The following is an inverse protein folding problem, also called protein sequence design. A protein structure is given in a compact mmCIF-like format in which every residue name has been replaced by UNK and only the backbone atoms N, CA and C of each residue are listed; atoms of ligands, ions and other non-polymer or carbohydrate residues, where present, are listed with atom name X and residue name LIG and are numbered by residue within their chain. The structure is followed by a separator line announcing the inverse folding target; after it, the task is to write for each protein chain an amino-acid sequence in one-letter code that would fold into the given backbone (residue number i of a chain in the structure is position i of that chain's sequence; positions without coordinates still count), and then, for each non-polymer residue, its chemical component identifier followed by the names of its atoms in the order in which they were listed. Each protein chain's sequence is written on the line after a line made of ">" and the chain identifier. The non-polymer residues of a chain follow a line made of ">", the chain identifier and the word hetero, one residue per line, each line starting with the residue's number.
data_IF_737389961469
#
_entry.id   IF_737389961469
#
_cell.length_a   1.000
_cell.length_b   1.000
_cell.length_c   1.000
_cell.angle_alpha   90.00
_cell.angle_beta   90.00
_cell.angle_gamma   90.00
#
_symmetry.space_group_name_H-M   'P 1'
#
loop_
_entity.id
_entity.type
_entity.pdbx_description
1 polymer ?
#
# COMPACT_ATOMS: atom_id res chain seq x y z
N UNK A 1 -7.07 -13.61 3.61
CA UNK A 1 -6.27 -13.59 2.34
C UNK A 1 -6.41 -12.39 1.53
N UNK A 2 -5.16 -11.98 1.20
CA UNK A 2 -5.24 -10.65 -0.14
C UNK A 2 -7.12 -10.67 -0.91
N UNK A 3 -7.79 -10.23 -1.06
CA UNK A 3 -8.73 -10.15 -1.86
C UNK A 3 -8.13 -10.04 -3.44
N UNK A 4 -8.40 -10.61 -4.00
CA UNK A 4 -7.72 -10.34 -5.56
C UNK A 4 -8.95 -9.98 -6.13
N UNK A 5 -8.43 -8.52 -6.81
CA UNK A 5 -9.35 -7.77 -7.09
C UNK A 5 -9.21 -7.88 -8.77
N UNK A 6 -10.52 -8.32 -9.53
CA UNK A 6 -10.12 -8.64 -10.56
C UNK A 6 -10.16 -7.27 -11.70
N UNK A 7 -10.24 -7.15 -12.88
CA UNK A 7 -9.72 -6.00 -13.78
C UNK A 7 -10.24 -7.17 -15.20
N UNK A 8 -11.40 -6.14 -15.79
CA UNK A 8 -11.46 -6.86 -16.90
C UNK A 8 -11.80 -6.18 -18.58
N UNK A 9 -11.63 -5.90 -19.33
CA UNK A 9 -11.85 -5.26 -20.91
C UNK A 9 -13.29 -5.67 -21.09
N UNK A 10 -14.21 -4.43 -21.26
CA UNK A 10 -15.19 -4.56 -22.28
C UNK A 10 -16.45 -5.34 -21.50
N UNK A 11 -16.45 -5.06 -20.04
CA UNK A 11 -17.53 -5.86 -19.68
C UNK A 11 -18.76 -4.78 -19.38
N UNK A 12 -19.61 -4.62 -19.55
CA UNK A 12 -21.09 -4.17 -19.72
C UNK A 12 -22.13 -5.15 -19.91
N UNK A 13 -23.05 -4.93 -18.49
CA UNK A 13 -24.37 -5.30 -18.50
C UNK A 13 -25.49 -4.06 -18.26
N UNK A 14 -26.87 -4.72 -18.59
CA UNK A 14 -27.89 -4.25 -17.96
C UNK A 14 -28.65 -4.52 -16.56
N UNK A 15 -29.10 -3.63 -15.93
CA UNK A 15 -30.08 -4.01 -15.38
C UNK A 15 -31.50 -3.67 -14.78
N UNK A 16 -32.57 -4.00 -14.03
CA UNK A 16 -33.68 -3.53 -14.30
C UNK A 16 -34.26 -3.61 -12.49
N UNK A 17 -33.18 -3.67 -11.65
CA UNK A 17 -33.27 -3.91 -10.07
C UNK A 17 -33.78 -2.17 -9.70
N UNK A 18 -34.63 -2.77 -8.84
CA UNK A 18 -34.93 -1.49 -8.02
C UNK A 18 -34.89 -1.93 -6.46
N UNK A 19 -34.54 -0.90 -5.87
CA UNK A 19 -34.19 -0.85 -4.23
C UNK A 19 -32.55 -0.27 -4.24
N UNK A 20 -32.05 -0.94 -2.92
CA UNK A 20 -31.12 -0.58 -2.64
C UNK A 20 -30.35 -2.52 -2.66
N UNK A 21 -30.69 -3.26 -2.99
CA UNK A 21 -30.67 -4.74 -3.18
C UNK A 21 -29.77 -5.71 -4.05
N UNK A 22 -29.08 -6.18 -4.12
CA UNK A 22 -28.06 -6.64 -5.01
C UNK A 22 -28.88 -6.59 -6.83
N UNK A 23 -27.99 -6.45 -7.16
CA UNK A 23 -28.21 -5.93 -9.20
C UNK A 23 -28.78 -7.57 -9.52
N UNK A 24 -29.54 -7.56 -9.94
CA UNK A 24 -29.89 -8.93 -10.90
C UNK A 24 -29.65 -8.42 -12.97
N UNK A 25 -28.97 -9.38 -13.32
CA UNK A 25 -28.31 -8.61 -14.64
C UNK A 25 -28.91 -9.14 -15.68
N UNK A 26 -29.42 -8.51 -16.82
CA UNK A 26 -30.14 -8.81 -17.85
C UNK A 26 -29.53 -9.54 -19.03
N UNK A 27 -28.06 -9.70 -18.33
CA UNK A 27 -27.01 -9.68 -19.58
C UNK A 27 -26.18 -8.97 -20.64
N UNK A 28 -25.59 -9.00 -21.08
CA UNK A 28 -24.25 -8.14 -21.67
C UNK A 28 -25.09 -7.17 -22.82
N UNK A 29 -24.56 -5.37 -22.43
CA UNK A 29 -25.19 -5.07 -23.80
C UNK A 29 -24.16 -4.93 -25.67
N UNK A 30 -25.07 -4.90 -26.37
CA UNK A 30 -24.20 -5.47 -27.64
C UNK A 30 -22.93 -4.74 -27.57
N UNK A 31 -21.94 -5.89 -27.88
CA UNK A 31 -20.64 -5.82 -28.37
C UNK A 31 -19.94 -5.73 -26.80
N UNK A 32 -20.64 -6.05 -25.72
CA UNK A 32 -19.60 -6.08 -24.59
C UNK A 32 -20.09 -7.77 -24.06
N UNK A 33 -18.89 -7.95 -23.45
CA UNK A 33 -18.78 -9.47 -22.30
C UNK A 33 -19.40 -8.77 -21.03
N UNK A 34 -20.31 -10.62 -20.78
CA UNK A 34 -21.00 -10.63 -19.39
C UNK A 34 -20.40 -10.37 -18.46
N UNK A 35 -20.30 -10.23 -17.16
CA UNK A 35 -19.56 -10.37 -15.99
C UNK A 35 -19.39 -10.91 -15.51
N UNK A 36 -19.63 -12.17 -15.44
CA UNK A 36 -19.60 -13.63 -15.40
C UNK A 36 -18.14 -14.23 -16.20
N UNK A 37 -18.68 -13.77 -17.44
CA UNK A 37 -17.36 -14.58 -18.25
C UNK A 37 -15.75 -13.58 -18.32
N UNK A 38 -16.51 -12.30 -17.90
CA UNK A 38 -15.12 -11.66 -17.85
C UNK A 38 -14.03 -11.54 -16.31
N UNK A 39 -14.96 -11.63 -15.55
CA UNK A 39 -14.39 -11.73 -14.06
C UNK A 39 -15.11 -13.16 -13.22
N UNK A 40 -15.30 -13.71 -13.59
CA UNK A 40 -16.24 -14.94 -13.07
C UNK A 40 -16.84 -14.57 -11.69
N UNK A 41 -16.18 -15.71 -10.24
CA UNK A 41 -16.30 -15.51 -8.72
C UNK A 41 -15.59 -14.45 -8.27
N UNK A 42 -15.01 -13.61 -9.10
CA UNK A 42 -13.86 -12.74 -7.86
C UNK A 42 -14.25 -10.91 -7.44
N UNK A 43 -13.77 -10.86 -6.38
CA UNK A 43 -14.07 -9.05 -6.47
C UNK A 43 -13.41 -7.98 -7.63
N UNK A 44 -14.37 -7.22 -7.78
CA UNK A 44 -14.38 -6.16 -8.93
C UNK A 44 -15.40 -4.67 -8.66
N UNK A 45 -14.69 -4.03 -8.91
CA UNK A 45 -15.18 -2.74 -9.31
C UNK A 45 -15.69 -2.07 -9.93
N UNK A 46 -17.44 -1.47 -9.91
CA UNK A 46 -18.44 -1.71 -10.62
C UNK A 46 -18.69 -0.23 -11.06
N UNK A 47 -19.41 0.21 -11.71
CA UNK A 47 -20.26 1.51 -11.71
C UNK A 47 -21.51 1.06 -12.44
N UNK A 48 -22.67 1.42 -11.36
CA UNK A 48 -24.33 1.40 -12.02
C UNK A 48 -25.11 2.69 -12.39
N UNK A 49 -25.63 2.88 -13.40
CA UNK A 49 -25.41 4.31 -13.64
C UNK A 49 -27.10 4.22 -14.75
N UNK A 50 -28.22 5.07 -14.40
CA UNK A 50 -29.30 5.23 -15.56
C UNK A 50 -29.08 6.51 -16.10
N UNK A 51 -27.98 7.33 -16.28
CA UNK A 51 -27.31 8.19 -17.31
C UNK A 51 -27.48 9.38 -16.21
N UNK A 52 -28.46 9.42 -14.97
CA UNK A 52 -28.68 10.57 -14.09
C UNK A 52 -27.59 10.33 -12.72
N UNK A 53 -28.21 9.19 -11.79
CA UNK A 53 -27.94 8.94 -10.74
C UNK A 53 -26.37 7.79 -11.17
N UNK A 54 -25.75 7.55 -10.06
CA UNK A 54 -24.86 6.66 -10.51
C UNK A 54 -24.01 6.41 -9.04
N UNK A 55 -23.93 5.02 -8.75
CA UNK A 55 -22.86 4.58 -7.70
C UNK A 55 -21.60 4.08 -8.81
N UNK A 56 -20.36 3.83 -7.54
CA UNK A 56 -18.79 3.26 -7.66
C UNK A 56 -19.20 2.54 -6.65
N UNK A 57 -19.27 0.81 -6.84
CA UNK A 57 -18.77 0.53 -5.66
C UNK A 57 -18.08 -0.99 -5.87
N UNK A 58 -17.70 -2.03 -4.79
CA UNK A 58 -17.56 -2.99 -5.00
C UNK A 58 -18.32 -4.14 -4.73
N UNK A 59 -17.99 -4.91 -5.56
CA UNK A 59 -19.07 -6.53 -5.58
C UNK A 59 -18.69 -7.72 -6.30
N UNK A 60 -19.16 -8.40 -6.02
CA UNK A 60 -18.86 -9.97 -6.73
C UNK A 60 -20.19 -10.40 -7.09
N UNK A 61 -20.46 -11.78 -8.04
CA UNK A 61 -21.32 -12.70 -8.24
C UNK A 61 -21.95 -13.40 -7.10
N UNK A 62 -23.27 -13.48 -6.60
CA UNK A 62 -23.41 -14.49 -5.53
C UNK A 62 -23.50 -15.85 -6.68
N UNK A 63 -24.38 -16.60 -5.42
CA UNK A 63 -24.40 -17.92 -5.80
C UNK A 63 -25.26 -18.28 -7.08
N UNK A 64 -26.24 -16.88 -7.09
CA UNK A 64 -27.30 -16.85 -8.33
C UNK A 64 -26.65 -16.40 -9.08
N UNK A 65 -25.88 -15.54 -9.55
CA UNK A 65 -25.45 -14.68 -10.38
C UNK A 65 -25.60 -13.93 -10.54
N UNK A 66 -26.33 -13.59 -8.93
CA UNK A 66 -26.77 -11.68 -8.84
C UNK A 66 -25.43 -10.94 -8.58
N UNK A 67 -25.24 -9.66 -8.84
CA UNK A 67 -23.92 -9.02 -8.38
C UNK A 67 -24.38 -8.07 -7.36
N UNK A 68 -23.48 -8.64 -6.13
CA UNK A 68 -23.53 -7.92 -5.01
C UNK A 68 -22.86 -6.22 -4.76
N UNK A 69 -23.38 -5.49 -3.71
CA UNK A 69 -23.09 -4.36 -3.54
C UNK A 69 -22.59 -4.17 -2.01
N UNK A 70 -21.39 -4.57 -2.23
CA UNK A 70 -20.65 -5.02 -0.90
C UNK A 70 -20.22 -3.67 0.31
N UNK A 71 -19.52 -2.67 -1.46
CA UNK A 71 -19.17 -1.26 -0.30
C UNK A 71 -19.11 -0.77 -1.73
N UNK A 72 -19.93 0.94 -1.45
CA UNK A 72 -19.71 1.98 -2.04
C UNK A 72 -18.70 2.99 -2.09
N UNK A 73 -18.00 3.67 -2.93
CA UNK A 73 -16.60 4.40 -2.60
C UNK A 73 -17.12 5.59 -3.35
N UNK A 74 -17.91 5.46 -3.89
CA UNK A 74 -18.93 7.23 -3.64
C UNK A 74 -19.90 7.02 -5.09
N UNK A 75 -20.65 7.97 -4.84
CA UNK A 75 -22.19 7.90 -5.57
C UNK A 75 -22.24 8.96 -5.52
N UNK A 76 -23.51 9.78 -6.78
CA UNK A 76 -24.51 10.79 -6.67
C UNK A 76 -25.24 11.26 -5.35
N UNK A 77 -25.08 10.71 -4.27
CA UNK A 77 -25.69 11.05 -3.13
C UNK A 77 -24.74 10.28 -2.01
N UNK A 78 -23.29 10.77 -2.23
CA UNK A 78 -21.89 11.18 -1.48
C UNK A 78 -21.61 9.67 -0.84
N UNK A 79 -21.89 8.47 -1.40
CA UNK A 79 -21.10 7.22 -1.02
C UNK A 79 -22.15 6.41 -0.10
N UNK A 80 -23.46 6.67 -0.41
CA UNK A 80 -24.41 5.94 -0.22
C UNK A 80 -25.13 5.01 -1.49
N UNK A 81 -25.52 3.93 -1.14
CA UNK A 81 -25.83 3.21 -2.16
C UNK A 81 -27.28 3.73 -2.55
N UNK A 82 -27.43 4.15 -3.86
CA UNK A 82 -28.51 4.28 -4.53
C UNK A 82 -29.73 3.61 -4.22
N UNK A 83 -30.94 4.19 -4.06
CA UNK A 83 -32.32 3.86 -3.93
C UNK A 83 -32.91 3.67 -5.58
N UNK A 84 -32.47 2.59 -6.22
CA UNK A 84 -33.13 2.43 -7.53
C UNK A 84 -34.56 2.42 -7.99
N UNK A 85 -34.71 3.64 -8.62
CA UNK A 85 -36.48 3.72 -9.72
C UNK A 85 -36.47 2.90 -10.68
N UNK A 86 -37.70 2.25 -10.96
CA UNK A 86 -37.59 1.61 -12.31
C UNK A 86 -37.02 2.55 -13.07
N UNK A 87 -36.75 1.38 -14.47
CA UNK A 87 -35.56 1.72 -15.95
C UNK A 87 -34.60 0.77 -15.96
N UNK A 88 -34.40 1.00 -17.06
CA UNK A 88 -33.04 0.27 -17.10
C UNK A 88 -31.60 0.97 -16.91
N UNK A 89 -30.77 0.58 -16.26
CA UNK A 89 -29.58 0.81 -16.06
C UNK A 89 -28.69 -0.11 -16.56
N UNK A 90 -27.30 0.72 -16.65
CA UNK A 90 -26.21 0.24 -17.07
C UNK A 90 -24.94 -0.05 -15.90
N UNK A 91 -24.71 -1.41 -16.04
CA UNK A 91 -23.24 -1.73 -15.23
C UNK A 91 -22.24 -1.99 -15.39
N UNK A 92 -21.27 -1.35 -15.00
CA UNK A 92 -19.88 -1.83 -16.31
C UNK A 92 -18.68 -2.19 -15.47
N UNK A 93 -17.39 -2.59 -15.55
CA UNK A 93 -16.93 -2.64 -14.62
C UNK A 93 -15.69 -1.41 -15.07
N UNK A 94 -15.05 -0.75 -13.40
CA UNK A 94 -14.14 0.48 -13.65
C UNK A 94 -13.19 0.63 -12.73
N UNK A 95 -12.26 1.26 -12.80
CA UNK A 95 -11.05 1.52 -11.95
C UNK A 95 -11.83 2.56 -11.06
N UNK A 96 -11.92 2.67 -9.86
CA UNK A 96 -12.24 3.56 -9.18
C UNK A 96 -11.21 4.14 -8.73
N UNK A 97 -11.73 6.02 -9.00
CA UNK A 97 -10.67 7.18 -8.97
C UNK A 97 -10.22 6.91 -7.28
N UNK A 98 -10.68 6.59 -6.49
CA UNK A 98 -10.03 6.78 -4.71
C UNK A 98 -9.13 5.87 -4.57
N UNK A 99 -9.19 4.59 -5.30
CA UNK A 99 -8.04 3.40 -5.15
C UNK A 99 -7.10 3.85 -6.16
N UNK A 100 -7.50 4.29 -7.67
CA UNK A 100 -6.31 4.73 -8.42
C UNK A 100 -5.66 5.54 -7.90
N UNK A 101 -5.89 6.91 -7.37
CA UNK A 101 -5.65 8.09 -6.27
C UNK A 101 -4.59 7.27 -5.35
N UNK A 102 -5.13 6.55 -4.57
CA UNK A 102 -4.02 5.81 -3.81
C UNK A 102 -3.27 4.97 -4.09
N UNK A 103 -3.34 4.61 -5.40
CA UNK A 103 -2.21 3.44 -5.77
C UNK A 103 -1.31 4.41 -6.52
N UNK A 104 -1.72 5.73 -7.16
CA UNK A 104 -0.32 6.57 -7.48
C UNK A 104 -0.07 7.52 -6.15
N UNK A 105 -0.46 8.05 -5.38
CA UNK A 105 0.29 8.66 -4.25
C UNK A 105 1.16 7.54 -3.80
N UNK A 106 0.99 6.33 -3.68
CA UNK A 106 1.91 4.90 -3.18
C UNK A 106 2.77 4.59 -4.40
N UNK A 107 2.78 4.99 -5.65
CA UNK A 107 3.45 4.43 -6.56
C UNK A 107 4.69 5.92 -6.81
N UNK A 108 4.34 7.15 -6.68
CA UNK A 108 5.53 7.99 -6.99
C UNK A 108 6.70 8.00 -6.34
N UNK A 109 7.24 7.21 -5.59
CA UNK A 109 9.14 7.30 -5.72
C UNK A 109 9.42 7.77 -4.64
N UNK A 110 8.30 9.06 -4.13
CA UNK A 110 8.58 9.60 -2.48
C UNK A 110 7.42 9.33 -2.07
N UNK A 111 7.26 8.27 -1.22
CA UNK A 111 6.39 8.26 -0.34
C UNK A 111 6.29 8.90 0.78
N UNK A 112 5.27 9.83 1.39
CA UNK A 112 4.94 10.40 2.53
C UNK A 112 6.09 10.41 3.17
N UNK A 113 6.62 11.76 3.91
CA UNK A 113 7.60 12.19 5.18
C UNK A 113 7.17 11.46 6.10
N UNK A 114 7.71 10.74 6.60
CA UNK A 114 7.02 10.32 8.45
C UNK A 114 8.04 11.00 9.31
N UNK A 115 7.42 11.24 10.57
CA UNK A 115 8.73 12.33 11.46
C UNK A 115 8.86 11.08 12.66
N UNK A 116 10.21 9.81 12.75
CA UNK A 116 10.59 9.27 13.32
C UNK A 116 11.35 10.04 14.53
N UNK A 117 11.11 11.05 15.36
CA UNK A 117 11.68 11.85 16.26
C UNK A 117 12.05 11.42 17.46
N UNK A 118 12.23 10.19 17.46
CA UNK A 118 12.76 9.63 18.94
C UNK A 118 12.39 7.78 18.67
N UNK A 119 13.16 7.28 19.66
CA UNK A 119 13.25 5.56 19.68
C UNK A 119 12.00 4.76 19.20
N UNK A 120 11.97 4.41 18.66
CA UNK A 120 10.51 3.56 18.48
C UNK A 120 10.79 2.11 17.29
N UNK A 121 9.86 1.77 16.72
CA UNK A 121 9.89 0.69 15.91
C UNK A 121 9.02 0.91 14.22
N UNK A 122 9.62 1.10 13.61
CA UNK A 122 9.02 1.04 12.33
C UNK A 122 7.98 0.13 11.11
N UNK A 123 7.05 0.46 11.31
CA UNK A 123 5.84 -0.68 10.46
C UNK A 123 6.50 -1.14 9.20
N UNK A 124 5.74 -1.96 8.72
CA UNK A 124 6.42 -2.83 7.26
C UNK A 124 5.60 -1.46 6.49
N UNK A 125 4.68 -0.89 6.71
CA UNK A 125 4.03 -0.05 5.80
C UNK A 125 5.10 1.62 5.76
N UNK A 126 5.88 1.62 7.04
CA UNK A 126 7.19 2.45 6.84
C UNK A 126 8.12 2.40 6.04
N UNK A 127 8.34 0.99 5.71
CA UNK A 127 9.12 0.32 5.05
C UNK A 127 8.44 0.44 3.73
N UNK A 128 7.72 0.82 2.73
CA UNK A 128 7.35 0.77 1.66
C UNK A 128 7.73 1.75 0.77
N UNK A 129 8.98 2.09 0.72
CA UNK A 129 9.46 3.37 -0.36
C UNK A 129 9.35 4.32 0.43
N UNK A 130 9.09 4.26 1.27
CA UNK A 130 8.58 6.37 2.27
C UNK A 130 9.99 6.77 2.75
N UNK A 131 10.42 8.05 2.91
CA UNK A 131 11.00 9.00 3.60
C UNK A 131 10.97 8.66 4.97
N UNK A 132 12.09 8.67 5.54
CA UNK A 132 11.95 8.06 6.99
C UNK A 132 12.89 9.55 7.40
N UNK A 133 12.19 10.36 8.54
CA UNK A 133 12.84 11.98 8.90
C UNK A 133 13.07 11.57 10.11
N UNK A 134 14.22 11.94 11.15
CA UNK A 134 14.50 12.50 12.50
C UNK A 134 14.63 13.80 12.97
N UNK A 135 13.41 14.27 12.28
CA UNK A 135 12.38 15.76 12.31
C UNK A 135 12.01 15.74 13.74
N UNK A 136 12.71 17.03 14.98
CA UNK A 136 12.02 16.95 15.64
C UNK A 136 12.72 16.16 16.90
N UNK A 137 13.90 15.32 16.74
CA UNK A 137 14.50 14.25 17.54
C UNK A 137 15.44 15.34 18.70
N UNK A 138 15.90 14.69 19.64
CA UNK A 138 15.57 15.63 20.95
C UNK A 138 16.75 14.96 21.87
N UNK A 139 16.93 13.60 21.67
CA UNK A 139 17.88 12.90 22.19
C UNK A 139 18.19 11.72 20.82
N UNK A 140 19.00 11.09 21.77
CA UNK A 140 19.97 9.78 20.78
C UNK A 140 18.06 8.81 20.32
N UNK A 141 18.29 8.32 19.17
CA UNK A 141 17.31 7.77 18.29
C UNK A 141 17.65 6.51 17.91
N UNK A 142 17.06 5.26 17.87
CA UNK A 142 16.81 4.18 17.71
C UNK A 142 15.53 3.70 17.11
N UNK A 143 15.85 3.79 15.82
CA UNK A 143 14.98 2.81 14.85
C UNK A 143 14.92 2.03 14.53
N UNK A 144 13.78 0.79 14.82
CA UNK A 144 14.22 -0.67 14.71
C UNK A 144 12.83 -0.88 13.63
N UNK A 145 13.68 -1.74 12.41
CA UNK A 145 13.35 -1.93 11.18
C UNK A 145 12.00 -3.15 11.73
N UNK A 146 11.01 -3.42 10.67
CA UNK A 146 9.95 -4.45 11.01
C UNK A 146 10.71 -5.67 10.96
N UNK A 147 10.59 -7.16 11.03
CA UNK A 147 10.49 -8.37 10.37
C UNK A 147 10.95 -8.42 8.73
N UNK A 148 11.36 -8.80 8.41
CA UNK A 148 12.30 -8.37 7.30
C UNK A 148 11.02 -9.53 6.47
N UNK A 149 10.53 -8.70 5.43
CA UNK A 149 9.99 -9.44 4.23
C UNK A 149 10.25 -9.22 2.82
N UNK A 150 9.59 -9.82 1.61
CA UNK A 150 9.86 -9.15 0.67
C UNK A 150 8.94 -7.74 -0.04
N UNK A 151 9.97 -6.87 -0.69
CA UNK A 151 9.76 -5.61 -0.99
C UNK A 151 10.01 -4.34 -0.27
N UNK A 152 10.24 -4.55 0.85
CA UNK A 152 10.75 -3.42 1.63
C UNK A 152 11.63 -2.97 1.47
N UNK A 153 11.78 -1.37 1.82
CA UNK A 153 12.68 0.11 1.50
C UNK A 153 12.38 1.05 2.13
N UNK A 154 13.41 1.75 2.01
CA UNK A 154 13.13 3.17 2.72
C UNK A 154 14.15 3.97 2.81
N UNK A 155 14.09 4.94 2.67
CA UNK A 155 15.20 6.50 3.25
C UNK A 155 15.15 6.93 4.23
N UNK A 156 15.97 6.74 4.89
CA UNK A 156 16.20 8.04 6.34
C UNK A 156 16.85 8.87 6.26
N UNK A 157 16.43 9.93 6.24
CA UNK A 157 16.93 11.71 6.31
C UNK A 157 17.37 12.04 7.51
N UNK A 158 18.28 12.65 7.60
CA UNK A 158 18.98 13.09 9.06
C UNK A 158 18.17 14.62 9.03
N UNK A 159 17.02 15.25 9.25
CA UNK A 159 16.48 16.37 9.32
C UNK A 159 16.97 17.46 10.82
N UNK A 160 17.28 16.91 11.61
CA UNK A 160 17.21 17.34 12.71
C UNK A 160 18.99 16.93 13.29
N UNK A 161 19.88 17.80 13.88
CA UNK A 161 21.46 17.33 13.55
C UNK A 161 21.33 17.78 15.53
N UNK A 162 22.61 17.55 16.18
CA UNK A 162 22.66 17.61 17.46
C UNK A 162 22.19 17.45 18.57
N UNK A 163 21.45 16.52 18.39
CA UNK A 163 20.15 15.36 19.46
C UNK A 163 20.80 14.54 20.07
N UNK A 164 21.87 13.57 19.60
CA UNK A 164 22.14 11.96 20.03
C UNK A 164 22.63 12.02 18.50
N UNK A 165 23.22 10.26 18.50
CA UNK A 165 22.70 9.18 17.39
C UNK A 165 21.66 9.03 16.98
N UNK A 166 21.76 9.05 15.48
CA UNK A 166 20.57 8.06 15.21
C UNK A 166 21.20 6.16 14.94
N UNK A 167 20.62 5.69 14.96
CA UNK A 167 20.13 4.19 14.84
C UNK A 167 19.39 3.51 14.25
N UNK A 168 19.82 3.12 13.30
CA UNK A 168 18.91 1.97 12.61
C UNK A 168 19.80 0.22 13.07
N UNK A 169 18.80 -0.55 13.68
CA UNK A 169 18.40 -1.79 14.03
C UNK A 169 17.44 -2.51 13.45
N UNK A 170 18.00 -3.68 13.01
CA UNK A 170 17.09 -4.94 12.21
C UNK A 170 15.94 -5.30 13.15
N UNK A 171 15.19 -5.62 13.18
CA UNK A 171 13.94 -6.62 13.37
C UNK A 171 14.44 -7.79 14.08
N UNK A 172 13.50 -8.92 14.63
CA UNK A 172 14.14 -9.49 15.36
C UNK A 172 14.69 -10.92 14.61
N UNK A 173 15.91 -11.53 14.48
CA UNK A 173 16.49 -12.51 14.06
C UNK A 173 16.43 -11.85 12.28
N UNK A 174 16.51 -11.05 12.14
CA UNK A 174 17.83 -10.73 10.82
C UNK A 174 18.65 -8.97 10.93
N UNK A 175 19.43 -9.51 10.07
CA UNK A 175 20.48 -8.61 10.47
C UNK A 175 20.70 -7.81 9.09
N UNK A 176 21.61 -6.39 9.49
CA UNK A 176 21.82 -5.84 8.05
C UNK A 176 22.93 -5.89 7.75
N UNK A 177 23.06 -6.46 6.31
CA UNK A 177 24.34 -6.17 5.58
C UNK A 177 24.77 -4.45 5.08
N UNK A 178 26.01 -4.33 5.34
CA UNK A 178 26.95 -3.00 5.25
C UNK A 178 28.15 -3.39 4.60
N UNK A 179 28.49 -3.00 3.06
CA UNK A 179 29.58 -2.94 2.39
C UNK A 179 30.19 -4.36 2.47
N UNK A 180 29.02 -5.34 1.92
CA UNK A 180 29.15 -6.93 1.64
C UNK A 180 29.64 -7.32 2.98
N UNK A 181 28.96 -6.83 4.09
CA UNK A 181 29.00 -8.16 5.14
C UNK A 181 28.01 -8.12 6.07
N UNK A 182 27.57 -8.89 6.31
CA UNK A 182 26.31 -9.35 7.38
C UNK A 182 27.33 -9.21 8.71
N UNK A 183 26.17 -8.16 9.44
CA UNK A 183 26.04 -7.46 10.82
C UNK A 183 26.34 -8.46 12.01
N UNK A 184 25.72 -9.72 11.24
CA UNK A 184 24.66 -10.42 12.46
C UNK A 184 23.72 -10.04 12.99
N UNK A 185 23.09 -10.88 14.08
CA UNK A 185 21.70 -10.54 14.40
C UNK A 185 22.17 -9.68 15.55
N UNK A 186 21.25 -8.53 15.54
CA UNK A 186 21.31 -7.29 16.83
C UNK A 186 22.52 -6.51 16.67
N UNK A 187 23.32 -6.42 15.85
CA UNK A 187 23.86 -5.29 15.46
C UNK A 187 23.07 -4.09 14.77
N UNK A 188 23.77 -3.41 14.44
CA UNK A 188 23.02 -2.24 14.44
C UNK A 188 23.83 -1.02 12.95
N UNK A 189 23.21 0.13 12.70
CA UNK A 189 24.04 0.82 11.99
C UNK A 189 24.06 1.89 12.59
N UNK A 190 24.80 3.13 12.83
CA UNK A 190 24.89 4.54 13.79
C UNK A 190 24.89 5.29 13.25
N UNK A 191 24.65 6.63 13.06
CA UNK A 191 25.49 7.92 12.58
C UNK A 191 25.86 8.70 14.45
N UNK A 192 26.71 8.16 14.48
CA UNK A 192 27.03 9.15 15.99
C UNK A 192 26.86 10.39 15.65
N UNK A 193 27.28 11.14 14.63
CA UNK A 193 26.99 12.54 14.86
C UNK A 193 26.29 12.93 13.54
N UNK A 194 24.98 12.75 13.45
CA UNK A 194 24.03 13.24 12.74
C UNK A 194 24.77 14.89 12.26
N UNK A 195 24.57 14.70 10.94
CA UNK A 195 24.89 16.11 10.00
C UNK A 195 23.36 16.16 9.48
N UNK A 196 22.65 17.42 8.70
CA UNK A 196 21.38 17.32 7.98
C UNK A 196 21.75 16.80 6.72
N UNK A 197 21.25 16.24 6.05
CA UNK A 197 21.28 16.01 4.89
C UNK A 197 21.82 14.69 4.79
N UNK A 198 22.79 14.01 5.92
CA UNK A 198 23.05 12.42 6.39
C UNK A 198 21.69 11.57 5.51
N UNK A 199 21.88 10.54 5.21
CA UNK A 199 21.00 9.62 4.88
C UNK A 199 21.62 8.36 4.40
N UNK A 200 20.57 7.14 4.93
CA UNK A 200 20.47 5.60 4.95
C UNK A 200 19.77 5.86 3.52
N UNK A 201 19.87 4.65 2.59
CA UNK A 201 18.75 3.84 2.16
C UNK A 201 19.09 2.39 2.78
N UNK A 202 17.97 1.80 2.57
CA UNK A 202 17.76 0.39 2.98
C UNK A 202 16.48 -0.53 1.89
N UNK A 203 17.17 -1.43 1.77
CA UNK A 203 16.13 -2.05 1.00
C UNK A 203 16.30 -4.35 1.53
N UNK A 204 14.97 -4.64 1.93
CA UNK A 204 14.95 -6.69 1.97
C UNK A 204 15.70 -6.42 1.06
N UNK A 205 15.91 -7.89 1.02
CA UNK A 205 16.15 -9.00 -0.24
C UNK A 205 16.69 -10.31 0.49
N UNK A 206 16.10 -11.05 -0.82
CA UNK A 206 16.35 -12.51 -0.33
C UNK A 206 17.65 -13.25 -0.34
N UNK A 207 18.53 -13.90 1.24
CA UNK A 207 19.67 -14.49 0.84
C UNK A 207 19.86 -15.70 0.44
N UNK A 208 21.19 -16.59 0.26
CA UNK A 208 21.28 -17.60 -0.31
C UNK A 208 20.92 -18.43 0.81
N UNK A 209 20.38 -18.51 1.92
CA UNK A 209 19.89 -19.71 3.00
C UNK A 209 18.17 -19.16 3.06
N UNK A 210 17.70 -18.37 2.38
CA UNK A 210 16.14 -18.00 2.11
C UNK A 210 15.65 -17.36 3.55
N UNK A 211 16.41 -16.59 3.88
CA UNK A 211 16.35 -15.35 4.95
C UNK A 211 16.42 -14.27 3.69
N UNK A 212 15.09 -13.46 4.58
CA UNK A 212 14.90 -12.26 3.98
C UNK A 212 15.97 -11.25 5.24
N UNK A 213 16.79 -10.74 4.90
CA UNK A 213 17.70 -9.51 5.38
C UNK A 213 17.81 -8.22 4.64
N UNK A 214 18.21 -6.76 5.38
CA UNK A 214 18.58 -5.75 4.85
C UNK A 214 20.02 -5.71 4.58
N UNK A 215 19.79 -4.80 3.63
CA UNK A 215 20.61 -4.28 2.85
C UNK A 215 20.78 -2.65 3.53
N UNK A 216 21.89 -1.88 3.78
CA UNK A 216 21.77 -0.94 3.93
C UNK A 216 23.34 0.15 3.50
N UNK A 217 22.74 1.19 3.02
CA UNK A 217 23.96 1.78 2.27
C UNK A 217 23.51 3.36 2.53
N UNK A 218 24.61 4.04 3.39
CA UNK A 218 24.43 5.39 3.79
C UNK A 218 25.05 6.31 2.51
N UNK A 219 24.17 7.92 2.30
CA UNK A 219 24.40 8.76 1.07
C UNK A 219 26.24 9.36 1.27
N UNK A 220 26.20 9.65 0.40
CA UNK A 220 27.93 10.26 0.35
C UNK A 220 27.79 11.42 1.26
N UNK A 221 29.02 11.27 2.02
CA UNK A 221 29.49 12.20 2.97
C UNK A 221 28.65 11.94 4.50
N UNK A 222 27.99 10.77 4.04
CA UNK A 222 26.93 10.47 5.64
C UNK A 222 28.69 9.23 6.36
N UNK A 223 28.98 9.35 7.16
CA UNK A 223 29.70 8.39 7.79
C UNK A 223 29.00 7.47 8.72
N UNK A 224 28.91 6.72 8.95
CA UNK A 224 28.06 5.39 9.68
C UNK A 224 29.68 4.39 10.33
N UNK A 225 29.02 4.42 11.96
CA UNK A 225 29.25 3.13 12.91
C UNK A 225 28.85 1.75 12.76
N UNK A 226 28.70 0.89 12.95
CA UNK A 226 28.60 -0.81 13.51
C UNK A 226 29.14 -1.10 14.89
N UNK A 227 27.93 -1.22 15.38
CA UNK A 227 27.53 -1.65 17.11
C UNK A 227 26.95 -2.48 17.16
N UNK A 228 27.01 -3.17 18.50
CA UNK A 228 26.06 -4.13 18.80
C UNK A 228 25.27 -3.37 19.37
N UNK A 229 23.65 -3.60 19.35
CA UNK A 229 22.92 -3.22 20.04
C UNK A 229 22.83 -3.86 21.44
N UNK A 230 22.13 -3.99 22.50
CA UNK A 230 22.13 -4.72 23.66
C UNK A 230 22.28 -5.78 23.87
#
# INVERSE_FOLDING_TARGET
>A
MAETIYFADRIKETTLTVGTGVLVLEGPSTGFMSIDDGMGSGDAWFCCTDGVDWEVFQGHLDVNGDLTRDYCSYSSTYGDFIDWGAGTKEVFNVFPAELIAEMLRLSSGIKTEIFASSTGELTVSDCLGKLISNRGQSAENTQTLPDCEEGLSGTIVIATAGAGAFILEPGTNDQIYYNSVGLGDGFSISIDTPGIGNYLTFFSFLNGSNAWDWIVAPGPGTTVNTGGGP
#
